data_IF_117267676580
#
_entry.id   IF_117267676580
#
_cell.length_a   1.000
_cell.length_b   1.000
_cell.length_c   1.000
_cell.angle_alpha   90.00
_cell.angle_beta   90.00
_cell.angle_gamma   90.00
#
_symmetry.space_group_name_H-M   'P 1'
#
loop_
_entity.id
_entity.type
_entity.pdbx_description
1 polymer ?
#
# COMPACT_ATOMS: atom_id res chain seq x y z
N UNK A 1 6.50 17.77 -7.94
CA UNK A 1 5.20 17.04 -8.18
C UNK A 1 4.12 16.68 -7.35
N UNK A 2 3.21 17.58 -6.68
CA UNK A 2 2.40 17.90 -6.26
C UNK A 2 1.02 17.33 -6.87
N UNK A 3 1.01 16.89 -8.17
CA UNK A 3 -0.55 17.31 -8.76
C UNK A 3 -1.00 15.57 -8.60
N UNK A 4 -0.77 14.68 -8.49
CA UNK A 4 -1.63 13.35 -8.12
C UNK A 4 -2.23 12.85 -7.12
N UNK A 5 -1.81 13.91 -6.27
CA UNK A 5 -2.31 12.79 -5.01
C UNK A 5 -3.51 14.02 -4.07
N UNK A 6 -3.93 14.46 -4.89
CA UNK A 6 -5.28 16.06 -4.01
C UNK A 6 -6.41 14.91 -5.17
N UNK A 7 -6.51 14.37 -6.17
CA UNK A 7 -7.74 13.72 -6.80
C UNK A 7 -7.82 12.42 -6.13
N UNK A 8 -6.47 11.76 -5.46
CA UNK A 8 -6.91 10.56 -4.84
C UNK A 8 -7.86 10.95 -3.05
N UNK A 9 -7.35 11.96 -2.63
CA UNK A 9 -7.23 12.41 -1.32
C UNK A 9 -8.54 12.95 -1.24
N UNK A 10 -9.17 13.59 -2.46
CA UNK A 10 -10.71 13.93 -2.90
C UNK A 10 -11.46 12.67 -3.02
N UNK A 11 -11.11 11.85 -3.67
CA UNK A 11 -11.91 10.33 -3.58
C UNK A 11 -12.15 10.12 -2.28
N UNK A 12 -11.22 9.70 -1.41
CA UNK A 12 -11.14 9.10 -0.22
C UNK A 12 -11.99 9.83 0.97
N UNK A 13 -11.98 11.39 1.22
CA UNK A 13 -12.88 12.24 1.40
C UNK A 13 -14.45 12.05 1.22
N UNK A 14 -14.88 12.05 -0.29
CA UNK A 14 -15.82 12.01 -0.71
C UNK A 14 -16.58 10.13 -0.28
N UNK A 15 -15.67 9.32 -0.11
CA UNK A 15 -15.83 8.02 0.37
C UNK A 15 -15.90 7.81 1.88
N UNK A 16 -15.84 8.92 2.25
CA UNK A 16 -15.95 9.41 4.17
C UNK A 16 -14.40 8.12 4.77
N UNK A 17 -13.39 8.25 4.01
CA UNK A 17 -12.27 7.21 4.64
C UNK A 17 -11.61 8.30 4.97
N UNK A 18 -11.53 9.96 4.69
CA UNK A 18 -10.73 10.86 5.13
C UNK A 18 -11.48 11.77 5.33
N UNK A 19 -11.02 12.42 6.93
CA UNK A 19 -11.53 13.49 7.10
C UNK A 19 -11.17 15.06 6.45
N UNK A 20 -11.28 16.13 6.55
CA UNK A 20 -11.54 17.25 6.54
C UNK A 20 -9.81 17.87 6.36
N UNK A 21 -9.03 17.28 7.41
CA UNK A 21 -7.78 17.60 8.06
C UNK A 21 -6.82 16.45 7.66
N UNK A 22 -7.45 15.20 6.45
CA UNK A 22 -6.23 14.28 6.05
C UNK A 22 -6.55 13.11 6.77
N UNK A 23 -6.62 13.22 8.05
CA UNK A 23 -6.72 12.03 8.77
C UNK A 23 -7.81 10.88 8.52
N UNK A 24 -7.53 9.60 8.82
CA UNK A 24 -8.25 8.69 8.81
C UNK A 24 -9.48 8.85 10.26
N UNK A 25 -11.20 8.86 9.15
CA UNK A 25 -12.41 8.48 9.71
C UNK A 25 -12.26 7.28 10.62
N UNK A 26 -13.12 6.84 11.50
CA UNK A 26 -13.83 5.71 12.39
C UNK A 26 -13.89 4.72 11.26
N UNK A 27 -14.56 5.10 10.15
CA UNK A 27 -14.63 4.14 8.79
C UNK A 27 -13.57 3.72 7.73
N UNK A 28 -12.55 4.90 7.99
CA UNK A 28 -11.29 4.58 7.68
C UNK A 28 -10.69 3.97 7.65
N UNK A 29 -10.40 3.38 9.45
CA UNK A 29 -9.70 2.93 10.35
C UNK A 29 -10.54 1.39 10.04
N UNK A 30 -11.70 1.18 9.98
CA UNK A 30 -12.04 -0.32 9.84
C UNK A 30 -11.87 -0.63 8.33
N UNK A 31 -12.24 0.36 7.44
CA UNK A 31 -11.58 -0.24 6.53
C UNK A 31 -10.13 -0.81 5.98
N UNK A 32 -9.34 -0.13 6.42
CA UNK A 32 -7.87 -0.40 6.83
C UNK A 32 -7.17 -1.46 7.32
N UNK A 33 -8.20 -1.96 8.58
CA UNK A 33 -8.08 -2.96 8.94
C UNK A 33 -8.53 -4.29 8.26
N UNK A 34 -10.03 -4.31 7.66
CA UNK A 34 -10.48 -5.04 6.72
C UNK A 34 -9.28 -5.38 5.61
N UNK A 35 -8.74 -4.09 4.79
CA UNK A 35 -7.61 -4.55 3.90
C UNK A 35 -6.42 -5.47 4.75
N UNK A 36 -5.81 -5.10 5.50
CA UNK A 36 -4.74 -6.06 6.49
C UNK A 36 -5.34 -6.90 6.29
N UNK A 37 -6.63 -7.61 6.79
CA UNK A 37 -6.68 -8.85 7.11
C UNK A 37 -7.12 -9.61 5.68
N UNK A 38 -7.68 -9.03 4.89
CA UNK A 38 -7.95 -9.56 3.39
C UNK A 38 -6.45 -9.93 3.19
N UNK A 39 -5.42 -9.16 3.16
CA UNK A 39 -4.17 -9.30 3.04
C UNK A 39 -3.64 -10.50 3.39
N UNK A 40 -3.78 -10.79 4.68
CA UNK A 40 -3.56 -11.75 5.53
C UNK A 40 -3.79 -12.96 5.01
N UNK A 41 -5.47 -13.17 4.70
CA UNK A 41 -5.78 -13.87 4.63
C UNK A 41 -5.60 -14.65 2.54
N UNK A 42 -5.39 -13.56 2.07
CA UNK A 42 -5.16 -13.82 0.44
C UNK A 42 -3.10 -14.02 0.14
N UNK A 43 -2.66 -13.81 1.19
CA UNK A 43 -1.05 -14.31 1.19
C UNK A 43 -1.18 -15.55 1.21
N UNK A 44 -1.34 -16.33 0.16
CA UNK A 44 -0.91 -17.88 0.09
C UNK A 44 0.40 -18.08 1.33
N UNK A 45 0.56 -19.14 2.01
CA UNK A 45 1.47 -19.07 3.14
C UNK A 45 2.73 -18.68 2.24
N UNK A 46 3.49 -17.98 2.20
CA UNK A 46 4.93 -17.70 1.73
C UNK A 46 5.26 -18.79 2.11
N UNK A 47 5.32 -19.79 0.88
CA UNK A 47 6.13 -21.02 0.85
C UNK A 47 7.46 -21.16 1.85
N UNK A 48 7.79 -21.40 2.54
CA UNK A 48 9.15 -21.30 3.58
C UNK A 48 10.12 -21.96 2.62
N UNK A 49 9.88 -23.27 1.80
CA UNK A 49 10.63 -23.73 1.13
C UNK A 49 10.77 -22.89 -0.05
N UNK A 50 9.50 -22.34 -0.52
CA UNK A 50 10.06 -21.72 -1.71
C UNK A 50 11.37 -21.14 -2.19
N UNK A 51 11.74 -21.29 -3.76
CA UNK A 51 12.87 -20.81 -3.50
C UNK A 51 13.07 -18.93 -4.02
N UNK A 52 13.60 -18.36 -2.92
CA UNK A 52 13.75 -16.66 -2.97
C UNK A 52 13.75 -16.25 -4.52
N UNK A 53 12.88 -15.36 -4.42
CA UNK A 53 13.44 -14.71 -5.98
C UNK A 53 14.54 -14.06 -5.97
N UNK A 54 15.73 -14.40 -6.66
CA UNK A 54 17.31 -13.79 -6.76
C UNK A 54 16.90 -12.75 -8.12
N UNK A 55 16.39 -11.34 -7.33
CA UNK A 55 16.21 -10.52 -8.12
C UNK A 55 17.97 -10.21 -8.56
N UNK A 56 18.20 -10.55 -10.00
CA UNK A 56 18.99 -10.31 -10.81
C UNK A 56 19.62 -8.76 -11.34
N UNK A 57 19.86 -8.58 -10.49
CA UNK A 57 19.84 -7.11 -10.31
C UNK A 57 21.34 -6.44 -10.19
N UNK A 58 21.77 -6.50 -11.24
CA UNK A 58 22.99 -5.33 -11.85
C UNK A 58 23.03 -4.69 -11.54
N UNK A 59 23.47 -3.97 -10.05
CA UNK A 59 23.77 -2.75 -9.62
C UNK A 59 25.32 -2.05 -10.76
N UNK A 60 25.36 -1.98 -12.26
CA UNK A 60 26.05 -1.56 -12.72
C UNK A 60 26.84 -0.01 -11.77
N UNK A 61 28.10 -0.82 -11.19
CA UNK A 61 29.04 -0.08 -10.38
C UNK A 61 29.06 1.41 -11.53
N UNK A 62 28.71 2.69 -11.55
CA UNK A 62 29.10 3.98 -12.19
C UNK A 62 30.26 3.99 -11.90
N UNK A 63 31.64 3.75 -12.52
CA UNK A 63 32.94 3.85 -13.11
C UNK A 63 32.87 5.35 -12.56
N UNK A 64 33.26 6.42 -11.49
CA UNK A 64 33.94 8.03 -11.61
C UNK A 64 34.80 8.42 -12.40
#
# INVERSE_FOLDING_TARGET
MSGRIEPLRQDLRERGLLGSDNRLTAAGHAHAAQLIEDLRSAEAPSDPDAPRVQWKHHFGQRRR
#
